data_IF_148357287272
#
_entry.id   IF_148357287272
#
_cell.length_a   1.000
_cell.length_b   1.000
_cell.length_c   1.000
_cell.angle_alpha   90.00
_cell.angle_beta   90.00
_cell.angle_gamma   90.00
#
_symmetry.space_group_name_H-M   'P 1'
#
loop_
_entity.id
_entity.type
_entity.pdbx_description
1 polymer ?
#
# COMPACT_ATOMS: atom_id res chain seq x y z
N UNK A 1 -16.44 0.43 -23.87
CA UNK A 1 -17.65 0.81 -23.15
C UNK A 1 -17.13 0.37 -21.49
N UNK A 2 -16.16 -0.69 -20.83
CA UNK A 2 -15.95 -1.29 -20.14
C UNK A 2 -15.34 -0.20 -19.47
N UNK A 3 -13.67 0.06 -20.21
CA UNK A 3 -12.29 0.92 -19.69
C UNK A 3 -13.01 2.07 -19.74
N UNK A 4 -13.72 2.87 -19.55
CA UNK A 4 -14.64 4.32 -19.35
C UNK A 4 -15.23 4.35 -17.95
N UNK A 5 -15.73 3.94 -17.99
CA UNK A 5 -16.36 3.51 -16.32
C UNK A 5 -16.09 3.61 -15.43
N UNK A 6 -16.84 3.32 -14.46
CA UNK A 6 -16.41 3.57 -13.02
C UNK A 6 -16.86 1.92 -11.76
N UNK A 7 -17.43 1.25 -12.96
CA UNK A 7 -18.18 -0.39 -12.15
C UNK A 7 -17.40 -1.25 -10.74
N UNK A 8 -16.29 -1.13 -11.06
CA UNK A 8 -15.00 -1.84 -10.52
C UNK A 8 -14.32 -0.91 -9.43
N UNK A 9 -14.52 0.15 -9.49
CA UNK A 9 -13.90 1.35 -7.95
C UNK A 9 -15.58 1.37 -7.48
N UNK A 10 -16.39 1.40 -7.88
CA UNK A 10 -18.01 1.92 -7.02
C UNK A 10 -18.53 0.34 -6.45
N UNK A 11 -17.66 -1.10 -7.16
CA UNK A 11 -18.35 -1.84 -5.91
C UNK A 11 -17.10 -2.34 -5.36
N UNK A 12 -15.96 -1.90 -5.64
CA UNK A 12 -14.98 -2.15 -4.17
C UNK A 12 -15.30 -1.38 -3.24
N UNK A 13 -15.86 0.28 -3.66
CA UNK A 13 -16.56 0.84 -2.61
C UNK A 13 -17.53 0.17 -1.35
N UNK A 14 -18.38 -0.37 -2.52
CA UNK A 14 -19.53 -0.83 -2.23
C UNK A 14 -19.05 -2.07 -0.81
N UNK A 15 -17.96 -2.67 -1.65
CA UNK A 15 -17.57 -3.79 -0.64
C UNK A 15 -16.99 -3.51 0.83
N UNK A 16 -16.13 -2.42 0.27
CA UNK A 16 -15.31 -1.85 1.92
C UNK A 16 -16.30 -1.36 2.89
N UNK A 17 -17.54 -0.67 2.25
CA UNK A 17 -18.57 -0.02 3.25
C UNK A 17 -19.30 -1.27 3.91
N UNK A 18 -19.78 -2.73 3.16
CA UNK A 18 -20.08 -3.84 3.79
C UNK A 18 -19.57 -4.34 4.91
N UNK A 19 -18.10 -4.18 4.33
CA UNK A 19 -17.47 -4.72 5.33
C UNK A 19 -16.73 -4.15 6.48
N UNK A 20 -17.08 -2.83 6.76
CA UNK A 20 -17.56 -1.61 7.59
C UNK A 20 -18.29 -1.55 8.56
N UNK A 21 -19.89 -1.82 7.67
CA UNK A 21 -20.59 -1.88 8.53
C UNK A 21 -21.38 -2.73 8.84
N UNK A 22 -21.28 -4.44 8.02
CA UNK A 22 -21.48 -5.32 8.17
C UNK A 22 -22.74 -5.74 6.64
N UNK A 23 -22.82 -6.78 6.63
CA UNK A 23 -24.17 -6.56 5.47
C UNK A 23 -25.08 -8.68 6.72
N UNK A 24 -26.16 -8.13 6.52
CA UNK A 24 -26.75 -6.94 6.30
C UNK A 24 -26.99 -5.83 7.97
N UNK A 25 -26.83 -4.48 7.48
CA UNK A 25 -26.56 -3.54 8.82
C UNK A 25 -27.50 -3.86 9.75
N UNK A 26 -28.39 -3.57 9.22
CA UNK A 26 -29.29 -4.47 10.86
C UNK A 26 -29.75 -5.87 11.14
N UNK A 27 -29.10 -6.99 11.18
CA UNK A 27 -28.71 -8.10 11.39
C UNK A 27 -29.65 -8.67 12.32
N UNK A 28 -30.47 -7.80 13.19
CA UNK A 28 -31.87 -8.27 14.15
C UNK A 28 -32.97 -8.56 13.32
N UNK A 29 -33.23 -7.18 12.44
CA UNK A 29 -34.68 -7.48 11.32
C UNK A 29 -34.11 -8.58 10.27
N UNK A 30 -33.02 -8.81 9.82
CA UNK A 30 -33.06 -9.60 8.58
C UNK A 30 -33.07 -11.11 9.20
N UNK A 31 -32.56 -11.34 10.15
CA UNK A 31 -33.01 -12.81 11.16
C UNK A 31 -33.91 -12.80 11.73
N UNK A 32 -35.14 -11.63 11.70
CA UNK A 32 -36.72 -11.96 11.76
C UNK A 32 -36.98 -12.32 10.41
N UNK A 33 -36.66 -12.03 9.38
CA UNK A 33 -37.37 -12.06 8.12
C UNK A 33 -37.32 -13.54 7.34
N UNK A 34 -35.88 -13.64 7.61
CA UNK A 34 -35.57 -15.29 7.35
C UNK A 34 -36.31 -16.29 8.12
N UNK A 35 -36.46 -15.79 9.25
CA UNK A 35 -37.13 -16.47 10.61
C UNK A 35 -38.67 -16.79 9.83
N UNK A 36 -39.47 -15.86 9.14
CA UNK A 36 -40.94 -15.58 8.89
C UNK A 36 -40.95 -16.28 7.63
N UNK A 37 -39.82 -16.45 6.66
CA UNK A 37 -39.75 -16.45 5.27
C UNK A 37 -39.27 -18.57 5.74
N UNK A 38 -39.15 -18.69 7.14
CA UNK A 38 -38.76 -20.09 6.86
C UNK A 38 -37.47 -20.91 5.94
N UNK A 39 -37.17 -19.53 5.26
CA UNK A 39 -35.23 -19.90 5.00
C UNK A 39 -34.40 -20.36 5.82
N UNK A 40 -33.43 -21.30 5.39
CA UNK A 40 -32.59 -21.46 6.34
C UNK A 40 -31.66 -20.53 6.50
N UNK A 41 -30.66 -19.83 7.52
CA UNK A 41 -29.89 -19.48 7.77
C UNK A 41 -28.03 -19.12 7.38
N UNK A 42 -28.24 -20.49 6.61
CA UNK A 42 -26.98 -21.20 6.16
C UNK A 42 -27.21 -20.72 4.88
N UNK A 43 -27.92 -20.30 3.72
CA UNK A 43 -28.09 -19.99 2.95
C UNK A 43 -28.00 -18.22 2.76
N UNK A 44 -28.37 -17.48 3.47
CA UNK A 44 -28.51 -16.09 3.62
C UNK A 44 -26.64 -15.68 3.68
N UNK A 45 -26.24 -14.82 2.47
CA UNK A 45 -25.28 -13.77 2.57
C UNK A 45 -25.49 -13.06 3.44
N UNK A 46 -24.40 -12.94 4.49
CA UNK A 46 -23.76 -12.22 5.71
C UNK A 46 -22.45 -11.65 5.96
N UNK A 47 -21.77 -10.97 6.29
CA UNK A 47 -21.02 -10.08 6.55
C UNK A 47 -20.72 -9.78 7.67
N UNK A 48 -19.80 -9.86 8.78
CA UNK A 48 -19.86 -9.10 10.08
C UNK A 48 -19.03 -8.40 9.91
N UNK A 49 -19.50 -7.38 10.64
CA UNK A 49 -19.00 -5.96 10.92
C UNK A 49 -17.35 -5.41 10.99
N UNK A 50 -16.27 -5.40 10.65
CA UNK A 50 -14.76 -5.29 10.61
C UNK A 50 -14.68 -3.69 10.67
N UNK A 51 -15.25 -3.18 11.98
CA UNK A 51 -14.74 -1.64 12.29
C UNK A 51 -13.15 -1.01 12.23
N UNK A 52 -12.78 -1.51 10.89
CA UNK A 52 -11.10 -1.30 10.82
C UNK A 52 -10.74 0.02 10.29
N UNK A 53 -10.39 0.73 10.50
CA UNK A 53 -10.20 2.27 10.22
C UNK A 53 -9.80 2.33 8.54
N UNK A 54 -9.14 1.23 8.15
CA UNK A 54 -8.08 1.41 6.66
C UNK A 54 -10.05 1.21 5.69
N UNK A 55 -10.88 0.73 6.26
CA UNK A 55 -12.26 0.31 5.74
C UNK A 55 -13.15 1.88 6.03
N UNK A 56 -12.80 2.50 6.77
CA UNK A 56 -14.33 3.65 7.50
C UNK A 56 -13.76 5.25 6.40
N UNK A 57 -15.10 5.21 5.77
CA UNK A 57 -15.36 6.38 5.16
C UNK A 57 -14.65 7.34 5.68
N UNK A 58 -14.59 8.33 7.28
CA UNK A 58 -14.15 8.98 7.74
C UNK A 58 -12.79 9.03 7.61
N UNK A 59 -12.32 8.21 7.62
CA UNK A 59 -10.57 8.11 7.89
C UNK A 59 -10.07 8.01 6.07
N UNK A 60 -11.02 7.78 5.41
CA UNK A 60 -10.64 7.10 3.69
C UNK A 60 -11.22 8.36 2.77
N UNK A 61 -11.31 9.87 3.60
CA UNK A 61 -11.72 10.73 2.16
C UNK A 61 -12.08 10.73 1.04
N UNK A 62 -10.43 10.20 0.84
CA UNK A 62 -10.07 10.41 -0.49
C UNK A 62 -10.36 9.81 -1.44
N UNK A 63 -9.64 8.76 -0.98
CA UNK A 63 -10.25 7.72 -2.09
C UNK A 63 -11.71 7.36 -1.91
N UNK A 64 -12.78 7.86 -0.89
CA UNK A 64 -14.40 7.56 -0.88
C UNK A 64 -14.60 8.33 -1.79
N UNK A 65 -14.46 9.76 -2.32
CA UNK A 65 -14.38 10.47 -3.12
C UNK A 65 -14.05 11.01 -4.32
N UNK A 66 -13.03 10.40 -4.60
CA UNK A 66 -12.26 9.69 -6.09
C UNK A 66 -12.90 9.04 -6.76
N UNK A 67 -12.88 9.33 -8.04
CA UNK A 67 -13.41 8.29 -9.01
C UNK A 67 -12.39 7.72 -9.50
N UNK A 68 -11.94 6.08 -9.89
CA UNK A 68 -10.99 5.64 -10.38
C UNK A 68 -11.88 5.09 -11.90
N UNK A 69 -11.56 5.64 -13.06
CA UNK A 69 -11.94 4.64 -14.28
C UNK A 69 -11.53 3.08 -14.16
N UNK A 70 -12.55 1.97 -14.53
CA UNK A 70 -12.20 0.77 -14.68
C UNK A 70 -11.02 0.28 -15.39
N UNK A 71 -10.23 1.05 -15.88
CA UNK A 71 -8.99 0.82 -16.74
C UNK A 71 -7.60 1.09 -16.00
N UNK A 72 -7.76 2.07 -15.12
CA UNK A 72 -6.79 2.12 -13.88
C UNK A 72 -7.21 1.65 -13.00
N UNK A 73 -8.32 0.79 -12.43
CA UNK A 73 -8.62 -0.57 -12.05
C UNK A 73 -8.12 -1.61 -11.76
N UNK A 74 -8.99 -1.79 -13.01
CA UNK A 74 -7.76 -3.42 -13.86
C UNK A 74 -6.12 -3.23 -13.74
N UNK A 75 -5.75 -1.88 -14.24
CA UNK A 75 -4.13 -1.84 -14.15
C UNK A 75 -3.79 -2.24 -12.88
N UNK A 76 -3.74 -1.81 -11.61
CA UNK A 76 -3.91 -1.28 -10.40
C UNK A 76 -4.14 -3.66 -10.03
N UNK A 77 -5.36 -3.47 -10.10
CA UNK A 77 -5.45 -5.08 -10.23
C UNK A 77 -4.54 -6.26 -10.63
N UNK A 78 -4.32 -5.52 -11.61
CA UNK A 78 -3.24 -6.47 -12.46
C UNK A 78 -1.80 -6.85 -12.10
N UNK A 79 -1.06 -4.93 -11.71
CA UNK A 79 -0.37 -5.39 -11.00
C UNK A 79 0.28 -5.97 -9.75
N UNK A 80 -1.29 -6.14 -8.96
CA UNK A 80 -1.01 -6.32 -7.42
C UNK A 80 -1.29 -7.99 -7.64
N UNK A 81 -1.84 -8.43 -8.70
CA UNK A 81 -2.71 -9.96 -8.71
C UNK A 81 -1.92 -11.01 -9.18
N UNK A 82 -0.90 -10.64 -10.08
CA UNK A 82 0.23 -11.15 -11.36
C UNK A 82 1.14 -10.59 -11.35
N UNK A 83 2.02 -12.04 -11.02
CA UNK A 83 3.54 -12.19 -10.99
C UNK A 83 4.14 -11.02 -12.23
N UNK A 84 5.27 -10.42 -12.32
CA UNK A 84 6.45 -10.41 -13.01
C UNK A 84 7.16 -11.45 -13.75
N UNK A 85 7.30 -12.33 -14.85
CA UNK A 85 8.33 -13.00 -14.85
C UNK A 85 9.85 -12.19 -14.92
N UNK A 86 10.54 -12.91 -14.09
CA UNK A 86 11.95 -12.37 -13.61
C UNK A 86 12.71 -12.42 -14.88
N UNK A 87 12.45 -13.79 -15.75
CA UNK A 87 13.49 -14.76 -16.60
C UNK A 87 12.05 -15.18 -17.75
N UNK A 88 12.77 -14.71 -18.96
CA UNK A 88 12.52 -15.80 -20.15
C UNK A 88 11.93 -17.16 -19.41
N UNK A 89 11.85 -17.92 -18.94
CA UNK A 89 11.42 -19.13 -18.69
C UNK A 89 10.87 -18.70 -17.61
N UNK A 90 10.01 -18.00 -16.89
CA UNK A 90 8.92 -17.87 -15.90
C UNK A 90 8.27 -17.90 -16.62
N UNK A 91 6.88 -18.34 -15.95
CA UNK A 91 5.42 -18.28 -15.99
C UNK A 91 4.55 -16.96 -15.19
N UNK A 92 3.98 -16.43 -16.22
CA UNK A 92 3.07 -15.02 -14.78
C UNK A 92 2.08 -16.10 -14.50
N UNK A 93 2.04 -15.62 -13.12
CA UNK A 93 1.69 -16.55 -11.77
C UNK A 93 0.72 -15.49 -11.36
N UNK A 94 -0.44 -16.10 -10.25
CA UNK A 94 -1.20 -15.11 -8.92
C UNK A 94 -0.17 -15.18 -7.90
N UNK A 95 -0.20 -13.96 -7.54
CA UNK A 95 0.15 -13.63 -6.41
C UNK A 95 -0.61 -14.25 -5.51
N UNK A 96 -0.40 -15.19 -4.26
CA UNK A 96 -1.17 -15.22 -3.00
C UNK A 96 -0.48 -13.94 -1.40
N UNK A 97 -1.31 -13.68 -1.45
CA UNK A 97 -0.76 -13.15 -0.18
C UNK A 97 -1.49 -13.77 1.21
N UNK A 98 -1.75 -14.89 0.90
CA UNK A 98 -2.62 -15.44 2.32
C UNK A 98 -1.20 -15.96 3.39
N UNK A 99 0.21 -15.99 2.99
CA UNK A 99 1.31 -16.42 3.57
C UNK A 99 2.07 -15.20 4.18
N UNK A 100 1.56 -13.88 3.85
CA UNK A 100 1.86 -12.80 4.25
C UNK A 100 1.73 -12.46 5.67
N UNK A 101 3.23 -12.64 6.01
CA UNK A 101 3.92 -12.26 7.42
C UNK A 101 3.83 -10.59 7.91
N UNK A 102 3.73 -10.41 9.31
CA UNK A 102 3.59 -8.93 9.54
C UNK A 102 4.63 -8.30 9.59
N UNK A 103 5.35 -8.71 9.19
CA UNK A 103 6.95 -8.11 8.50
C UNK A 103 7.37 -7.32 7.62
N UNK A 104 6.52 -8.68 6.87
CA UNK A 104 6.63 -8.27 5.36
C UNK A 104 5.48 -7.36 4.68
N UNK A 105 4.43 -7.37 5.54
CA UNK A 105 3.30 -6.34 5.74
C UNK A 105 3.96 -5.01 5.82
N UNK A 106 4.60 -5.13 7.24
CA UNK A 106 5.41 -3.77 7.20
C UNK A 106 6.06 -3.45 6.71
N UNK A 107 6.81 -3.92 5.72
CA UNK A 107 7.80 -3.52 4.69
C UNK A 107 7.47 -2.98 3.37
N UNK A 108 6.14 -3.69 3.54
CA UNK A 108 5.69 -2.86 2.11
C UNK A 108 4.71 -1.82 2.29
N UNK A 109 4.41 -1.57 3.44
CA UNK A 109 3.55 -0.64 4.01
C UNK A 109 4.92 0.55 4.19
N UNK A 110 6.22 0.51 4.57
CA UNK A 110 7.11 1.32 4.92
C UNK A 110 7.62 1.67 2.98
N UNK A 111 7.54 0.50 1.82
CA UNK A 111 8.25 1.18 0.94
C UNK A 111 7.15 2.04 0.51
N UNK A 112 5.74 1.86 0.53
CA UNK A 112 4.69 3.03 0.20
C UNK A 112 4.65 4.62 0.80
N UNK A 113 5.10 4.37 2.11
CA UNK A 113 4.74 5.33 2.59
C UNK A 113 6.48 6.54 2.12
N UNK A 114 7.49 5.63 1.86
CA UNK A 114 8.66 6.39 1.74
C UNK A 114 8.15 6.84 0.49
N UNK A 115 7.50 7.09 -0.54
CA UNK A 115 7.23 7.63 -1.82
C UNK A 115 6.27 8.75 -1.62
N UNK A 116 6.39 9.75 -1.85
CA UNK A 116 6.12 11.21 -1.98
C UNK A 116 5.15 11.71 -3.30
N UNK A 117 4.39 11.83 -3.13
CA UNK A 117 3.56 12.44 -5.05
C UNK A 117 3.41 14.49 -4.27
N UNK A 118 3.87 15.04 -5.14
CA UNK A 118 3.35 16.27 -5.54
C UNK A 118 3.33 16.68 -6.81
N UNK A 119 3.14 18.29 -7.02
CA UNK A 119 2.76 18.69 -8.40
C UNK A 119 4.24 19.85 -8.85
N UNK A 120 4.49 19.71 -9.35
CA UNK A 120 5.57 20.52 -9.78
C UNK A 120 4.91 21.65 -10.19
N UNK A 121 5.34 23.10 -9.15
CA UNK A 121 4.42 24.68 -9.02
C UNK A 121 5.56 24.97 -10.28
N UNK A 122 6.09 24.90 -11.10
CA UNK A 122 7.45 25.50 -11.81
C UNK A 122 8.36 23.85 -12.64
N UNK A 123 8.74 24.42 -13.75
CA UNK A 123 9.85 23.97 -14.24
C UNK A 123 11.10 22.88 -13.47
N UNK A 124 11.17 21.44 -12.97
CA UNK A 124 11.77 20.92 -12.39
C UNK A 124 12.66 20.44 -13.39
N UNK A 125 14.10 20.02 -13.16
CA UNK A 125 15.00 18.97 -13.89
C UNK A 125 15.85 18.21 -12.45
N UNK A 126 15.72 17.17 -12.80
CA UNK A 126 16.19 15.95 -12.24
C UNK A 126 17.39 16.06 -12.13
N UNK A 127 18.27 15.70 -10.89
CA UNK A 127 19.23 15.76 -10.80
C UNK A 127 20.12 14.41 -9.38
N UNK A 128 20.73 13.86 -10.24
CA UNK A 128 21.70 13.08 -8.57
C UNK A 128 23.13 13.55 -8.01
N UNK A 129 23.26 12.58 -7.56
CA UNK A 129 24.88 12.50 -7.25
C UNK A 129 25.97 12.08 -7.53
N UNK A 130 27.12 12.71 -7.74
CA UNK A 130 28.03 12.49 -9.41
C UNK A 130 28.53 11.07 -8.21
N UNK A 131 28.59 10.26 -9.59
CA UNK A 131 28.85 8.86 -9.67
C UNK A 131 27.76 8.05 -9.41
N UNK A 132 26.55 8.66 -9.06
CA UNK A 132 25.22 7.59 -9.15
C UNK A 132 25.34 7.05 -10.37
N UNK A 133 24.42 5.61 -10.71
CA UNK A 133 23.44 5.16 -11.85
C UNK A 133 22.38 5.99 -11.38
N UNK A 134 21.40 6.70 -12.74
CA UNK A 134 20.07 6.70 -12.27
C UNK A 134 18.84 5.66 -11.93
N UNK A 135 18.56 5.83 -11.27
CA UNK A 135 17.03 4.35 -10.79
C UNK A 135 16.17 5.34 -10.81
N UNK A 136 15.02 5.28 -11.30
CA UNK A 136 13.74 5.67 -10.97
C UNK A 136 13.06 5.19 -10.24
N UNK A 137 13.46 4.25 -9.38
CA UNK A 137 13.23 3.56 -7.71
C UNK A 137 14.03 4.28 -6.89
N UNK A 138 14.78 4.96 -7.27
CA UNK A 138 15.62 5.45 -5.99
C UNK A 138 15.04 7.11 -5.91
N UNK A 139 15.63 7.39 -4.63
CA UNK A 139 15.65 8.98 -4.19
C UNK A 139 15.89 9.74 -5.63
N UNK A 140 14.02 10.95 -5.75
CA UNK A 140 14.96 11.83 -6.73
C UNK A 140 15.13 12.74 -6.23
N UNK A 141 16.46 14.09 -6.60
CA UNK A 141 15.79 15.21 -6.40
C UNK A 141 15.80 16.75 -7.55
N UNK A 142 15.31 16.99 -7.30
CA UNK A 142 14.70 17.81 -8.12
C UNK A 142 15.31 19.02 -8.23
N UNK A 143 15.62 19.97 -9.01
CA UNK A 143 16.05 21.47 -8.61
C UNK A 143 15.51 22.34 -9.79
N UNK A 144 15.30 23.67 -9.65
CA UNK A 144 14.80 25.13 -10.61
C UNK A 144 16.01 24.99 -11.66
N UNK A 145 15.46 25.62 -12.66
CA UNK A 145 16.34 25.59 -14.20
C UNK A 145 17.99 27.02 -13.41
N UNK A 146 17.24 27.97 -12.20
CA UNK A 146 18.23 28.65 -12.24
C UNK A 146 18.93 27.88 -10.80
N UNK A 147 18.61 26.71 -10.32
CA UNK A 147 20.06 26.20 -9.47
C UNK A 147 20.56 25.12 -10.39
N UNK A 148 20.34 24.94 -11.17
CA UNK A 148 20.73 23.52 -12.39
C UNK A 148 22.22 24.28 -12.72
N UNK A 149 22.86 25.01 -12.88
CA UNK A 149 23.86 26.00 -12.96
C UNK A 149 25.16 24.83 -11.76
N UNK A 150 24.62 24.83 -10.72
CA UNK A 150 25.54 24.19 -8.80
C UNK A 150 25.57 22.71 -9.67
N UNK A 151 25.22 21.92 -10.85
CA UNK A 151 25.24 20.21 -10.62
C UNK A 151 26.34 20.15 -12.32
N UNK A 152 26.88 19.47 -12.15
CA UNK A 152 27.63 19.56 -13.29
C UNK A 152 26.84 18.25 -13.97
N UNK A 153 27.14 18.85 -15.47
CA UNK A 153 26.33 18.45 -16.66
C UNK A 153 26.43 17.18 -16.77
N UNK A 154 27.84 16.51 -16.61
CA UNK A 154 28.00 15.06 -17.42
C UNK A 154 27.72 13.71 -16.51
N UNK A 155 27.77 14.45 -15.09
CA UNK A 155 28.07 13.24 -13.77
C UNK A 155 26.55 13.59 -12.74
N UNK A 156 25.93 14.84 -12.80
CA UNK A 156 24.97 14.90 -11.95
C UNK A 156 23.97 15.38 -12.37
N UNK A 157 23.19 16.00 -13.81
CA UNK A 157 22.04 15.96 -14.41
C UNK A 157 21.90 14.79 -14.89
N UNK A 158 20.35 14.37 -14.71
CA UNK A 158 19.93 13.72 -15.18
C UNK A 158 19.09 13.77 -16.64
N UNK A 159 19.66 12.49 -17.55
CA UNK A 159 18.95 12.41 -19.47
C UNK A 159 18.45 11.54 -19.29
N UNK A 160 17.55 11.56 -20.27
CA UNK A 160 16.63 10.15 -21.19
C UNK A 160 17.81 9.28 -21.37
N UNK A 161 17.92 8.06 -21.19
CA UNK A 161 18.71 6.86 -21.41
C UNK A 161 17.87 6.77 -22.81
N UNK A 162 16.38 6.60 -23.27
CA UNK A 162 15.83 5.87 -24.03
C UNK A 162 14.36 6.93 -24.84
N UNK A 163 13.79 6.30 -25.79
CA UNK A 163 12.78 7.45 -26.49
C UNK A 163 13.29 8.61 -26.98
N UNK A 164 12.32 9.25 -27.83
CA UNK A 164 12.59 10.33 -28.31
C UNK A 164 13.06 11.45 -27.93
N UNK A 165 13.46 11.64 -26.78
CA UNK A 165 13.91 12.54 -25.83
C UNK A 165 15.29 12.15 -25.53
N UNK A 166 15.60 10.86 -25.72
CA UNK A 166 17.07 10.42 -25.60
C UNK A 166 18.38 11.37 -25.49
N UNK A 167 18.94 11.53 -24.40
CA UNK A 167 20.10 12.65 -24.15
C UNK A 167 19.88 13.87 -23.62
N UNK A 168 18.37 13.92 -23.48
CA UNK A 168 17.74 15.58 -23.20
C UNK A 168 17.90 15.17 -21.85
N UNK A 169 17.81 16.24 -21.09
CA UNK A 169 17.55 16.52 -19.64
C UNK A 169 16.34 16.41 -19.26
N UNK A 170 16.43 15.36 -18.03
CA UNK A 170 14.81 14.96 -17.40
C UNK A 170 14.45 16.34 -16.77
N UNK A 171 13.05 16.68 -17.47
CA UNK A 171 12.80 18.28 -17.07
C UNK A 171 11.04 17.12 -17.02
N UNK A 172 10.41 18.22 -15.89
CA UNK A 172 9.28 17.84 -15.35
C UNK A 172 8.87 19.42 -15.36
N UNK A 173 7.48 19.52 -16.60
CA UNK A 173 6.64 21.21 -16.67
C UNK A 173 5.97 20.82 -15.61
N UNK A 174 6.00 22.36 -15.44
CA UNK A 174 5.35 22.80 -14.17
C UNK A 174 3.49 22.08 -14.47
N UNK A 175 2.85 21.81 -12.99
CA UNK A 175 1.95 21.48 -13.25
C UNK A 175 2.06 19.52 -13.52
N UNK A 176 3.31 19.19 -13.91
CA UNK A 176 3.43 17.67 -13.68
C UNK A 176 3.41 16.82 -12.31
N UNK A 177 2.55 15.86 -12.24
CA UNK A 177 2.23 14.86 -11.12
C UNK A 177 4.02 14.19 -11.04
N UNK A 178 4.53 14.35 -9.89
CA UNK A 178 6.02 13.81 -10.18
C UNK A 178 5.57 12.51 -8.10
N UNK A 179 5.98 11.39 -8.72
CA UNK A 179 5.82 10.53 -7.43
C UNK A 179 7.26 9.90 -7.48
N UNK A 180 7.92 10.19 -6.56
CA UNK A 180 9.19 9.71 -5.93
C UNK A 180 9.81 9.25 -4.82
N UNK A 181 10.81 8.24 -4.59
CA UNK A 181 11.25 8.54 -3.39
C UNK A 181 11.18 9.30 -2.93
N UNK A 182 10.80 9.93 -1.56
CA UNK A 182 11.15 11.21 -1.01
C UNK A 182 12.66 11.12 0.17
N UNK A 183 13.42 9.96 0.00
CA UNK A 183 14.38 10.10 1.20
C UNK A 183 14.05 8.99 1.36
N UNK A 184 15.42 8.91 2.88
CA UNK A 184 15.32 7.34 3.68
C UNK A 184 15.25 8.03 4.80
N UNK A 185 14.27 8.19 5.40
CA UNK A 185 13.59 8.81 6.66
C UNK A 185 13.85 7.93 7.59
N UNK A 186 14.46 6.54 7.46
CA UNK A 186 14.20 5.60 8.02
C UNK A 186 15.73 5.47 8.01
N UNK A 187 16.82 5.17 7.27
CA UNK A 187 18.23 5.99 7.71
C UNK A 187 18.31 6.97 8.67
N UNK A 188 17.90 8.43 8.45
CA UNK A 188 17.79 9.11 9.28
C UNK A 188 17.03 8.99 10.82
N UNK A 189 16.11 8.57 11.34
CA UNK A 189 15.38 7.69 12.00
C UNK A 189 16.41 6.63 13.05
N UNK A 190 17.54 6.13 12.32
CA UNK A 190 17.83 4.83 12.80
C UNK A 190 16.87 3.48 13.07
N UNK A 191 15.69 3.67 12.44
CA UNK A 191 14.33 2.84 12.56
C UNK A 191 14.76 1.37 11.98
N UNK A 192 14.57 0.19 12.06
CA UNK A 192 14.67 -0.71 11.92
C UNK A 192 13.68 -1.95 12.76
N UNK A 193 13.34 -2.93 11.29
CA UNK A 193 12.45 -3.44 12.45
C UNK A 193 12.90 -4.72 12.57
N UNK A 194 12.79 -5.27 13.92
CA UNK A 194 13.35 -6.19 14.97
C UNK A 194 13.54 -7.54 14.09
N UNK A 195 14.19 -8.05 13.90
CA UNK A 195 14.05 -9.99 12.94
C UNK A 195 13.38 -10.73 13.84
N UNK A 196 12.21 -11.13 12.78
CA UNK A 196 11.18 -12.07 13.52
C UNK A 196 11.53 -12.64 14.55
N UNK A 197 12.41 -13.66 14.40
CA UNK A 197 13.83 -14.63 15.29
C UNK A 197 13.78 -13.76 16.46
N UNK A 198 13.91 -12.97 16.58
CA UNK A 198 14.79 -11.87 17.88
C UNK A 198 13.17 -11.88 18.57
N UNK A 199 12.33 -11.19 18.13
CA UNK A 199 10.62 -10.78 18.47
C UNK A 199 10.06 -12.05 19.19
N UNK A 200 10.21 -13.66 18.09
CA UNK A 200 9.42 -14.50 18.37
C UNK A 200 10.17 -15.43 19.96
N UNK A 201 11.30 -15.24 19.89
CA UNK A 201 12.56 -15.69 21.01
C UNK A 201 12.28 -14.94 22.02
N UNK A 202 12.15 -13.60 22.62
CA UNK A 202 11.96 -12.48 23.50
C UNK A 202 10.31 -13.53 24.00
N UNK A 203 9.75 -13.07 22.82
CA UNK A 203 8.03 -13.37 23.75
C UNK A 203 8.06 -14.77 23.62
N UNK A 204 8.40 -15.79 23.54
CA UNK A 204 8.32 -17.02 24.03
C UNK A 204 8.68 -17.19 25.31
N UNK A 205 9.90 -16.83 25.89
CA UNK A 205 10.82 -16.90 26.72
C UNK A 205 9.89 -15.99 28.15
N UNK A 206 9.19 -14.52 27.43
CA UNK A 206 8.97 -14.06 28.54
C UNK A 206 7.30 -14.65 28.95
N UNK A 207 6.57 -15.44 27.91
CA UNK A 207 5.41 -16.32 27.82
C UNK A 207 5.56 -17.05 28.73
N UNK A 208 6.85 -17.97 28.77
CA UNK A 208 6.96 -19.04 29.60
C UNK A 208 7.42 -18.83 30.67
N UNK A 209 7.76 -17.97 31.37
CA UNK A 209 8.21 -17.61 32.52
C UNK A 209 6.61 -16.95 33.32
N UNK A 210 6.10 -16.29 32.68
CA UNK A 210 4.83 -15.54 32.97
C UNK A 210 3.57 -16.51 33.40
N UNK A 211 3.49 -17.50 31.87
CA UNK A 211 2.54 -18.51 32.12
C UNK A 211 2.88 -19.57 33.05
N UNK A 212 3.96 -19.72 33.86
CA UNK A 212 4.15 -20.63 34.60
C UNK A 212 3.42 -21.04 35.69
N UNK A 213 2.81 -22.40 36.05
CA UNK A 213 1.76 -22.29 37.19
C UNK A 213 0.51 -21.79 36.93
N UNK A 214 0.10 -21.34 35.90
CA UNK A 214 -0.94 -20.32 35.63
C UNK A 214 -2.66 -21.68 34.89
N UNK A 215 -3.25 -21.11 35.83
CA UNK A 215 -5.10 -21.71 34.89
C UNK A 215 -4.86 -21.15 33.76
N UNK A 216 -5.92 -21.77 33.18
CA UNK A 216 -6.64 -20.74 31.78
C UNK A 216 -6.97 -19.85 32.19
N UNK A 217 -7.82 -19.88 33.18
CA UNK A 217 -9.02 -18.27 33.62
C UNK A 217 -7.74 -17.30 34.12
N UNK A 218 -6.90 -17.43 34.56
CA UNK A 218 -5.84 -16.44 35.41
C UNK A 218 -4.95 -15.96 33.49
N UNK A 219 -4.95 -17.09 33.10
CA UNK A 219 -4.10 -16.28 31.46
C UNK A 219 -5.13 -15.10 30.68
N UNK A 220 -6.22 -16.00 30.79
CA UNK A 220 -7.16 -14.91 29.62
C UNK A 220 -7.22 -13.38 30.47
N UNK A 221 -7.21 -12.94 31.77
CA UNK A 221 -7.25 -12.10 32.56
C UNK A 221 -5.89 -11.15 32.70
N UNK A 222 -4.63 -11.74 31.53
CA UNK A 222 -3.34 -11.35 31.44
C UNK A 222 -3.34 -9.96 30.50
N UNK A 223 -3.07 -8.74 30.94
CA UNK A 223 -2.66 -7.11 30.37
C UNK A 223 -1.74 -7.65 29.04
N UNK A 224 -1.54 -7.52 28.27
CA UNK A 224 -0.15 -7.45 27.40
C UNK A 224 -0.34 -5.84 27.09
N UNK A 225 0.55 -5.12 27.17
CA UNK A 225 1.06 -3.63 26.72
C UNK A 225 2.03 -4.05 25.75
N UNK A 226 2.15 -2.95 24.86
CA UNK A 226 3.03 -3.13 23.68
C UNK A 226 3.79 -1.64 23.36
#
# INVERSE_FOLDING_TARGET
>A
VLSEGYYIDDTLKKLFHMTYFGYPENLEEYKKAIEIEKTSMHDAFTIEALKAHIFDPEYTKLITKAKLRNCAMLQIVDLMSISRPRNSKERKGRISYSALGINQMGAVYEALLSYRGFIAEEDLYEVKRAGDKFNELDVGYFVKENELENYDEKTERVRYESGEKKGQLRMYEKGTFIYRLAGREREKSASYYTPEVLTKCLVKYALKELLKDKTADEILHLTVCE
#
